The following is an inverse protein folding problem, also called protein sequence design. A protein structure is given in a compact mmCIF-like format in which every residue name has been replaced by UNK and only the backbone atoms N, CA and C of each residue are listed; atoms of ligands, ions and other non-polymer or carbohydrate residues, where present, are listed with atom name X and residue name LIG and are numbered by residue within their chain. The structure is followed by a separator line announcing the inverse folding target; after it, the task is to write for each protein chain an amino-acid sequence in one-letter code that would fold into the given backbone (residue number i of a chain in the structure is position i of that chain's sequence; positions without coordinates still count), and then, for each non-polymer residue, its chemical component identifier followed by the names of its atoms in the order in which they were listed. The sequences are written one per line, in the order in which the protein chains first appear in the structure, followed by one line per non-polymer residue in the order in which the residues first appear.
data_IF_768564795483
#
_entry.id   IF_768564795483
#
_cell.length_a   1.000
_cell.length_b   1.000
_cell.length_c   1.000
_cell.angle_alpha   90.00
_cell.angle_beta   90.00
_cell.angle_gamma   90.00
#
_symmetry.space_group_name_H-M   'P 1'
#
loop_
_entity.id
_entity.type
_entity.pdbx_description
1 polymer ?
#
# COMPACT_ATOMS: atom_id res chain seq x y z
N UNK A 1 -9.20 -0.39 -2.74
CA UNK A 1 -9.91 -1.54 -3.40
C UNK A 1 -9.09 -2.66 -1.89
N UNK A 2 -10.00 -3.57 -1.93
CA UNK A 2 -9.71 -4.27 -0.82
C UNK A 2 -8.11 -4.66 -1.34
N UNK A 3 -7.08 -4.46 -0.72
CA UNK A 3 -5.61 -4.86 -1.43
C UNK A 3 -4.66 -5.92 -0.33
N UNK A 4 -3.84 -5.84 -0.33
CA UNK A 4 -2.74 -6.60 0.48
C UNK A 4 -1.48 -5.91 0.96
N UNK A 5 -1.42 -4.49 0.16
CA UNK A 5 -0.56 -3.51 0.75
C UNK A 5 -0.76 -3.15 1.76
N UNK A 6 0.63 -3.40 2.48
CA UNK A 6 1.34 -3.04 4.12
C UNK A 6 0.93 -1.30 4.02
N UNK A 7 0.86 -0.68 2.93
CA UNK A 7 0.89 0.81 2.73
C UNK A 7 -0.35 0.99 2.85
N UNK A 8 -1.40 0.40 2.13
CA UNK A 8 -2.92 0.83 2.53
C UNK A 8 -3.74 0.22 3.27
N UNK A 9 -3.23 0.20 4.32
CA UNK A 9 -3.91 -0.86 5.46
C UNK A 9 -5.19 0.19 6.22
N UNK A 10 -6.20 -0.34 6.36
CA UNK A 10 -6.99 0.42 6.55
C UNK A 10 -7.67 1.68 5.80
N UNK A 11 -7.37 1.47 4.38
CA UNK A 11 -7.39 2.49 3.86
C UNK A 11 -8.56 2.05 2.79
N UNK A 12 -9.23 0.70 2.83
CA UNK A 12 -10.23 0.15 1.87
C UNK A 12 -11.49 1.52 1.90
N UNK A 13 -11.88 1.05 0.46
CA UNK A 13 -13.16 2.12 0.19
C UNK A 13 -12.82 3.83 0.37
N UNK A 14 -11.62 3.74 0.74
CA UNK A 14 -11.34 5.40 0.58
C UNK A 14 -11.30 6.36 -1.03
N UNK A 15 -11.65 7.20 -1.25
CA UNK A 15 -12.06 8.06 -2.38
C UNK A 15 -11.07 9.25 -2.22
N UNK A 16 -9.88 9.41 -2.40
CA UNK A 16 -9.29 10.28 -2.24
C UNK A 16 -8.54 11.10 -3.65
N UNK A 17 -8.88 12.40 -3.90
CA UNK A 17 -7.91 13.24 -4.62
C UNK A 17 -6.48 12.66 -4.52
N UNK A 18 -5.67 12.63 -5.93
CA UNK A 18 -4.60 12.47 -6.02
C UNK A 18 -4.05 13.34 -6.76
N UNK A 19 -2.39 13.37 -6.75
CA UNK A 19 -1.86 14.16 -8.29
C UNK A 19 -1.48 13.25 -9.17
N UNK A 20 -1.21 13.65 -10.03
CA UNK A 20 -1.28 12.78 -11.42
C UNK A 20 -0.48 13.57 -12.31
N UNK A 21 1.02 13.33 -12.30
CA UNK A 21 2.05 14.19 -13.63
C UNK A 21 3.18 12.76 -13.84
N UNK A 22 2.51 12.16 -14.64
CA UNK A 22 3.29 10.94 -15.26
C UNK A 22 3.02 11.72 -17.03
N UNK A 23 3.71 11.51 -18.12
CA UNK A 23 3.63 11.45 -19.41
C UNK A 23 3.33 10.29 -20.03
N UNK A 24 3.89 9.45 -19.90
CA UNK A 24 3.50 7.76 -20.36
C UNK A 24 3.27 6.59 -19.54
N UNK A 25 2.85 7.22 -18.28
CA UNK A 25 3.06 5.81 -17.46
C UNK A 25 1.21 5.16 -17.39
N UNK A 26 1.39 4.29 -17.64
CA UNK A 26 -0.19 3.33 -17.43
C UNK A 26 0.67 1.61 -17.37
N UNK A 27 -0.50 0.75 -16.94
CA UNK A 27 -0.64 -0.10 -16.18
C UNK A 27 -0.83 -0.85 -17.93
N UNK A 28 0.30 -1.68 -18.23
CA UNK A 28 0.00 -2.55 -19.72
C UNK A 28 -0.43 -3.70 -19.48
N UNK A 29 -1.51 -4.10 -20.28
CA UNK A 29 -1.85 -5.64 -20.01
C UNK A 29 -1.37 -6.35 -21.37
N UNK A 30 -1.11 -7.56 -21.44
CA UNK A 30 -0.86 -8.96 -22.60
C UNK A 30 -1.90 -9.35 -22.52
N UNK A 31 -1.82 -10.77 -23.56
CA UNK A 31 -2.49 -11.46 -23.86
C UNK A 31 -2.27 -13.00 -22.84
N UNK A 32 -1.05 -12.58 -22.17
CA UNK A 32 -0.81 -13.48 -20.72
C UNK A 32 -1.26 -13.15 -19.55
N UNK A 33 -1.44 -11.71 -19.16
CA UNK A 33 -2.00 -10.98 -18.29
C UNK A 33 -2.87 -10.12 -18.70
N UNK A 34 -4.24 -10.92 -18.52
CA UNK A 34 -5.97 -10.48 -18.84
C UNK A 34 -5.92 -9.18 -17.13
N UNK A 35 -6.15 -8.42 -17.28
CA UNK A 35 -6.16 -7.02 -16.36
C UNK A 35 -7.75 -7.79 -15.57
N UNK A 36 -8.69 -8.27 -15.83
CA UNK A 36 -9.93 -9.24 -15.14
C UNK A 36 -8.93 -9.77 -14.15
N UNK A 37 -8.00 -11.32 -14.32
CA UNK A 37 -7.48 -12.04 -13.63
C UNK A 37 -6.71 -11.37 -12.74
N UNK A 38 -5.81 -10.37 -12.97
CA UNK A 38 -5.04 -9.51 -12.00
C UNK A 38 -6.06 -8.58 -10.85
N UNK A 39 -7.27 -8.34 -11.19
CA UNK A 39 -7.83 -8.00 -10.39
C UNK A 39 -8.62 -8.86 -9.63
N UNK A 40 -9.13 -10.37 -10.33
CA UNK A 40 -9.74 -11.49 -9.54
C UNK A 40 -8.80 -12.22 -8.26
N UNK A 41 -7.13 -12.05 -8.80
CA UNK A 41 -6.49 -12.15 -7.70
C UNK A 41 -5.42 -11.17 -6.45
N UNK A 42 -6.20 -10.19 -6.49
CA UNK A 42 -6.91 -9.18 -5.31
C UNK A 42 -5.28 -8.45 -5.16
N UNK A 43 -4.44 -8.49 -6.41
CA UNK A 43 -3.14 -7.66 -6.02
C UNK A 43 -3.60 -6.72 -6.52
N UNK A 44 -4.61 -5.73 -7.49
CA UNK A 44 -5.18 -4.65 -8.17
C UNK A 44 -4.92 -3.68 -6.23
N UNK A 45 -4.53 -2.66 -5.86
CA UNK A 45 -4.18 -1.59 -4.75
C UNK A 45 -4.70 -0.39 -4.82
N UNK A 46 -5.17 -0.11 -6.29
CA UNK A 46 -5.65 1.72 -6.54
C UNK A 46 -6.14 1.36 -7.87
N UNK A 47 -7.31 2.16 -7.76
CA UNK A 47 -7.95 2.64 -9.55
C UNK A 47 -8.74 3.67 -9.48
N UNK A 48 -8.46 4.13 -10.26
CA UNK A 48 -9.15 5.48 -10.69
C UNK A 48 -10.72 5.31 -10.78
N UNK A 49 -11.53 6.31 -10.28
CA UNK A 49 -13.08 6.25 -10.16
C UNK A 49 -13.58 7.50 -10.40
N UNK A 50 -14.54 7.62 -10.88
CA UNK A 50 -15.51 8.70 -11.29
C UNK A 50 -16.05 9.47 -10.19
N UNK A 51 -16.84 10.55 -10.27
CA UNK A 51 -17.64 11.32 -9.30
C UNK A 51 -18.76 10.22 -8.53
N UNK A 52 -19.40 9.53 -8.88
CA UNK A 52 -19.98 8.24 -8.23
C UNK A 52 -19.40 7.19 -7.26
N UNK A 53 -17.86 7.41 -7.33
CA UNK A 53 -16.92 6.09 -7.35
C UNK A 53 -16.91 5.19 -7.68
N UNK A 54 -17.50 4.94 -9.20
CA UNK A 54 -16.98 3.55 -10.07
C UNK A 54 -16.13 3.88 -10.64
N UNK A 55 -15.45 2.55 -11.11
CA UNK A 55 -14.10 2.15 -11.42
C UNK A 55 -14.28 2.89 -13.09
N UNK A 56 -13.35 4.06 -13.67
CA UNK A 56 -13.60 4.59 -15.16
C UNK A 56 -12.46 4.55 -16.12
N UNK A 57 -12.69 4.44 -17.03
CA UNK A 57 -11.57 4.32 -18.22
C UNK A 57 -11.36 5.76 -18.77
N UNK A 58 -12.29 6.47 -18.38
CA UNK A 58 -12.73 7.88 -19.23
C UNK A 58 -11.75 9.32 -18.66
N UNK A 59 -11.73 10.18 -19.48
CA UNK A 59 -11.21 11.23 -19.35
C UNK A 59 -12.50 12.19 -18.50
N UNK A 60 -12.52 12.91 -17.56
CA UNK A 60 -10.93 13.46 -16.75
C UNK A 60 -10.38 12.49 -15.59
N UNK A 61 -11.60 11.71 -15.13
CA UNK A 61 -11.21 10.89 -13.97
C UNK A 61 -10.20 9.95 -14.45
N UNK A 62 -9.86 9.57 -15.31
CA UNK A 62 -8.87 8.46 -15.67
C UNK A 62 -8.14 9.33 -16.59
N UNK A 63 -6.85 10.31 -16.41
CA UNK A 63 -6.25 10.61 -17.07
C UNK A 63 -5.18 10.44 -18.42
N UNK A 64 -4.72 8.96 -17.98
CA UNK A 64 -4.22 7.88 -18.95
C UNK A 64 -4.91 7.35 -19.41
N UNK A 65 -6.03 6.87 -19.42
CA UNK A 65 -6.77 5.47 -19.89
C UNK A 65 -6.41 4.45 -19.42
N UNK A 66 -5.62 4.18 -18.09
CA UNK A 66 -5.57 2.66 -17.68
C UNK A 66 -6.73 1.78 -17.43
N UNK A 67 -6.43 1.00 -18.21
CA UNK A 67 -7.57 0.19 -18.12
C UNK A 67 -7.94 -0.81 -17.06
N UNK A 68 -9.59 -0.80 -17.00
CA UNK A 68 -10.27 -1.07 -15.28
C UNK A 68 -9.86 0.08 -14.64
N UNK A 69 -9.25 1.47 -14.85
CA UNK A 69 -8.98 2.32 -14.07
C UNK A 69 -7.57 1.46 -13.09
N UNK A 70 -7.07 0.65 -13.12
CA UNK A 70 -5.95 0.24 -12.43
C UNK A 70 -4.92 1.47 -12.39
N UNK A 71 -4.14 1.52 -11.46
CA UNK A 71 -3.45 2.37 -11.41
C UNK A 71 -2.15 2.15 -10.72
N UNK A 72 -2.82 0.91 -9.46
CA UNK A 72 -1.84 0.79 -8.29
C UNK A 72 -2.05 -0.75 -8.08
N UNK A 73 -0.80 -1.61 -8.33
CA UNK A 73 -0.63 -3.01 -7.80
C UNK A 73 0.32 -3.32 -6.70
N UNK A 74 -0.03 -4.02 -5.89
CA UNK A 74 0.94 -4.61 -5.02
C UNK A 74 1.06 -5.95 -4.78
N UNK A 75 1.88 -6.59 -4.43
CA UNK A 75 2.54 -8.13 -4.10
C UNK A 75 1.75 -8.68 -3.02
N UNK A 76 1.58 -10.24 -3.04
CA UNK A 76 0.48 -11.18 -2.56
C UNK A 76 1.36 -10.76 -0.81
N UNK A 77 2.17 -10.45 -0.65
CA UNK A 77 2.50 -10.29 0.91
C UNK A 77 2.38 -9.32 1.22
N UNK A 78 2.17 -8.45 0.14
CA UNK A 78 1.83 -6.82 0.58
C UNK A 78 3.15 -5.24 0.39
N UNK A 79 4.35 -6.33 0.84
CA UNK A 79 5.57 -5.27 1.23
C UNK A 79 6.06 -4.49 -0.23
N UNK A 80 5.21 -4.62 -1.51
CA UNK A 80 5.59 -4.03 -2.40
C UNK A 80 4.46 -3.16 -3.07
N UNK A 81 4.15 -2.14 -3.24
CA UNK A 81 3.27 -1.57 -3.84
C UNK A 81 3.62 -0.19 -4.57
N UNK A 82 3.31 -0.88 -6.11
CA UNK A 82 3.61 0.53 -7.34
C UNK A 82 2.23 0.84 -7.35
N UNK A 83 2.15 2.21 -8.07
CA UNK A 83 1.53 3.31 -8.28
C UNK A 83 1.42 4.10 -8.91
N UNK A 84 1.00 4.70 -10.17
CA UNK A 84 1.12 6.23 -10.89
C UNK A 84 0.98 7.16 -10.56
N UNK A 85 0.38 7.54 -10.11
CA UNK A 85 -0.42 8.90 -9.12
C UNK A 85 0.85 8.94 -7.54
N UNK A 86 0.65 10.11 -7.48
CA UNK A 86 1.88 10.52 -6.79
C UNK A 86 1.24 11.07 -5.11
N UNK A 87 1.43 10.46 -4.30
CA UNK A 87 0.90 10.65 -2.59
C UNK A 87 1.52 11.71 -2.21
N UNK A 88 3.06 11.26 -2.34
CA UNK A 88 4.11 12.01 -1.72
C UNK A 88 3.69 13.68 -2.66
N UNK A 89 2.64 14.18 -3.05
CA UNK A 89 2.49 15.56 -3.86
C UNK A 89 1.14 16.27 -3.08
N UNK A 90 0.69 15.47 -2.47
CA UNK A 90 -0.90 15.41 -1.15
C UNK A 90 -1.24 15.05 -0.05
N UNK A 91 0.19 14.70 0.25
CA UNK A 91 -0.04 14.46 1.97
C UNK A 91 -0.26 15.25 2.86
N UNK A 92 -0.31 16.42 2.40
CA UNK A 92 -0.50 17.62 3.60
C UNK A 92 -1.80 18.41 3.04
N UNK A 93 -2.35 19.17 3.59
CA UNK A 93 -3.43 19.26 3.52
C UNK A 93 -3.86 20.60 2.29
N UNK A 94 -2.21 21.15 2.89
CA UNK A 94 -2.13 22.48 1.94
C UNK A 94 -2.03 22.46 0.44
N UNK A 95 -1.23 21.55 0.35
CA UNK A 95 -1.22 20.41 -1.21
C UNK A 95 -2.25 20.55 -2.36
N UNK A 96 -3.61 20.04 -1.67
CA UNK A 96 -4.64 20.06 -2.25
C UNK A 96 -5.38 21.72 -2.61
N UNK A 97 -5.88 21.59 -3.67
CA UNK A 97 -6.50 22.71 -3.84
C UNK A 97 -8.16 22.65 -3.29
N UNK A 98 -9.04 21.82 -3.19
CA UNK A 98 -9.60 22.11 -2.26
C UNK A 98 -9.65 20.61 -1.39
N UNK A 99 -10.42 20.86 0.06
CA UNK A 99 -9.97 19.71 1.19
C UNK A 99 -11.42 20.09 1.92
N UNK A 100 -12.25 18.72 2.83
CA UNK A 100 -12.62 19.07 3.64
C UNK A 100 -12.13 19.85 4.99
N UNK A 101 -12.85 21.01 5.80
CA UNK A 101 -12.56 21.37 6.92
C UNK A 101 -11.84 20.16 7.96
N UNK A 102 -12.32 19.11 8.32
CA UNK A 102 -11.84 18.25 9.40
C UNK A 102 -10.64 17.74 9.22
N UNK A 103 -9.96 17.56 7.77
CA UNK A 103 -8.76 16.88 7.27
C UNK A 103 -7.46 17.56 8.44
N UNK A 104 -7.78 18.49 8.50
CA UNK A 104 -6.47 19.32 9.91
C UNK A 104 -5.47 19.89 8.53
N UNK A 105 -4.59 19.83 9.32
CA UNK A 105 -2.93 20.04 8.63
C UNK A 105 -2.61 18.78 7.81
N UNK A 106 -3.26 17.78 8.29
CA UNK A 106 -1.94 15.73 7.37
C UNK A 106 -3.14 15.82 6.73
N UNK A 107 -2.93 15.80 5.54
CA UNK A 107 -3.92 15.35 4.22
C UNK A 107 -3.94 13.15 4.25
N UNK A 108 -4.99 13.27 3.77
CA UNK A 108 -4.96 11.42 4.55
C UNK A 108 -4.41 10.82 3.63
N UNK A 109 -3.48 10.96 2.64
CA UNK A 109 -2.45 10.02 1.82
C UNK A 109 -1.30 9.88 2.80
N UNK A 110 -1.51 11.11 4.34
CA UNK A 110 -0.08 10.71 5.22
C UNK A 110 -0.09 9.28 6.07
N UNK A 111 -1.45 8.47 5.66
CA UNK A 111 -1.54 7.53 6.28
C UNK A 111 -0.98 6.16 5.45
N UNK A 112 -0.51 6.28 4.46
CA UNK A 112 -0.05 5.17 3.42
C UNK A 112 1.70 5.00 4.15
N UNK A 113 2.54 6.16 4.92
CA UNK A 113 3.61 6.40 4.85
C UNK A 113 3.56 5.69 6.50
N UNK A 114 2.61 6.41 7.46
CA UNK A 114 2.35 6.29 8.84
C UNK A 114 2.63 4.35 8.51
N UNK A 115 1.41 3.81 8.22
CA UNK A 115 1.09 2.63 7.59
C UNK A 115 2.52 1.96 7.24
N UNK A 116 3.43 2.50 6.75
CA UNK A 116 5.07 2.07 6.57
C UNK A 116 5.55 1.87 7.98
N UNK A 117 5.61 2.73 8.20
CA UNK A 117 6.55 3.20 9.62
C UNK A 117 6.25 2.74 10.31
N UNK A 118 4.67 2.08 10.97
CA UNK A 118 4.02 1.67 12.01
C UNK A 118 4.87 -0.27 11.28
N UNK A 119 4.80 -0.66 10.37
CA UNK A 119 4.79 -2.21 9.84
C UNK A 119 6.30 -2.31 9.85
N UNK A 120 7.40 -1.29 9.87
CA UNK A 120 8.67 -1.19 10.22
C UNK A 120 9.26 -1.08 11.30
N UNK A 121 8.50 -0.64 12.23
CA UNK A 121 8.99 -0.74 14.02
C UNK A 121 8.50 -1.70 14.04
N UNK A 122 6.99 -2.76 14.24
CA UNK A 122 6.63 -3.96 14.52
C UNK A 122 7.66 -5.16 13.60
N UNK A 123 8.24 -5.23 12.83
CA UNK A 123 9.12 -5.78 12.42
C UNK A 123 10.50 -5.64 13.15
N UNK A 124 10.63 -4.57 13.62
CA UNK A 124 12.14 -4.73 13.98
C UNK A 124 12.34 -5.24 15.73
N UNK A 125 10.92 -5.05 16.22
CA UNK A 125 10.55 -5.68 17.90
C UNK A 125 10.48 -7.00 17.45
N UNK A 126 9.82 -7.74 16.82
CA UNK A 126 9.95 -9.24 16.36
C UNK A 126 11.25 -9.64 16.32
N UNK A 127 11.49 -8.88 15.79
CA UNK A 127 13.08 -9.71 15.04
C UNK A 127 14.38 -9.70 16.26
N UNK A 128 13.92 -8.54 17.25
CA UNK A 128 14.60 -8.42 18.72
C UNK A 128 14.15 -9.58 19.69
N UNK A 129 12.82 -9.61 19.39
CA UNK A 129 12.18 -11.13 20.19
C UNK A 129 12.90 -12.21 19.90
N UNK A 130 12.78 -12.29 18.60
CA UNK A 130 13.63 -14.04 18.45
C UNK A 130 14.87 -13.83 18.30
N UNK A 131 15.68 -12.95 18.65
CA UNK A 131 17.37 -12.83 18.80
C UNK A 131 17.56 -12.90 20.51
N UNK A 132 16.82 -12.47 21.09
CA UNK A 132 16.53 -13.08 22.88
C UNK A 132 16.44 -14.22 23.25
N UNK A 133 15.50 -14.75 22.16
CA UNK A 133 15.23 -16.08 22.54
C UNK A 133 16.19 -17.17 22.28
N UNK A 134 16.49 -16.99 21.13
CA UNK A 134 17.92 -17.83 20.74
C UNK A 134 18.98 -17.79 21.55
N UNK A 135 19.40 -16.30 22.18
CA UNK A 135 20.52 -16.22 23.04
C UNK A 135 20.11 -16.89 24.19
N UNK A 136 19.12 -16.92 24.73
CA UNK A 136 18.48 -17.59 25.98
C UNK A 136 18.36 -19.17 26.07
N UNK A 137 18.21 -19.48 24.67
CA UNK A 137 18.29 -21.31 24.68
C UNK A 137 19.77 -21.39 24.23
N UNK A 138 20.82 -20.60 24.06
CA UNK A 138 22.13 -21.23 23.26
C UNK A 138 22.94 -20.86 24.99
N UNK A 139 22.28 -20.17 25.82
CA UNK A 139 22.99 -20.07 27.14
C UNK A 139 22.30 -20.96 28.07
N UNK A 140 21.44 -21.94 28.13
CA UNK A 140 20.55 -22.83 29.28
C UNK A 140 21.54 -24.39 28.48
N UNK A 141 22.64 -24.20 28.59
CA UNK A 141 23.60 -25.33 29.02
C UNK A 141 23.45 -26.36 29.98
N UNK A 142 22.71 -27.79 29.17
CA UNK A 142 22.04 -28.84 30.55
C UNK A 142 23.35 -28.94 30.89
N UNK A 143 23.41 -29.03 31.62
CA UNK A 143 24.25 -29.88 32.66
C UNK A 143 23.71 -30.97 33.34
N UNK A 144 24.38 -32.58 32.49
CA UNK A 144 23.77 -33.53 32.95
C UNK A 144 24.77 -34.06 34.67
N UNK A 145 24.17 -34.48 35.50
CA UNK A 145 24.19 -34.89 36.64
C UNK A 145 25.40 -35.76 36.46
N UNK A 146 26.56 -35.90 37.33
CA UNK A 146 27.52 -37.60 36.72
C UNK A 146 27.13 -38.07 37.96
N UNK A 147 26.62 -39.41 37.92
CA UNK A 147 26.28 -40.54 38.53
C UNK A 147 27.28 -41.60 39.60
N UNK A 148 27.21 -40.82 40.38
CA UNK A 148 28.60 -41.83 40.92
C UNK A 148 27.65 -43.23 41.76
#
# INVERSE_FOLDING_TARGET
EKSHSIFLKDMKGARLPIAVAHGEGRAAFDETHNPHQVLAAGIVALRYVDNRGAPTEHYPYNPNGSTLGITGLTTKDGRVTIMMPHPERVFRVAQNSWHPAEWGEDGPWLRMFRNARKWVGAEKVAGNRRSAVKESVASGGYQVPEMH
#
